data_IF_831607093562
#
_entry.id   IF_831607093562
#
_cell.length_a   1.000
_cell.length_b   1.000
_cell.length_c   1.000
_cell.angle_alpha   90.00
_cell.angle_beta   90.00
_cell.angle_gamma   90.00
#
_symmetry.space_group_name_H-M   'P 1'
#
loop_
_entity.id
_entity.type
_entity.pdbx_description
1 polymer ?
#
# COMPACT_ATOMS: atom_id res chain seq x y z
N UNK A 1 -2.26 -1.51 7.90
CA UNK A 1 -1.87 -3.07 7.27
C UNK A 1 -2.15 -4.46 7.68
N UNK A 2 -3.11 -5.10 6.04
CA UNK A 2 -4.19 -5.93 5.78
C UNK A 2 -3.50 -6.72 5.12
N UNK A 3 -3.53 -8.28 5.51
CA UNK A 3 -2.56 -9.13 4.89
C UNK A 3 -1.48 -9.71 5.01
N UNK A 4 -0.32 -10.33 3.98
CA UNK A 4 0.83 -10.54 4.31
C UNK A 4 1.61 -9.64 5.06
N UNK A 5 1.63 -8.41 4.47
CA UNK A 5 2.74 -7.66 5.57
C UNK A 5 1.84 -7.27 6.77
N UNK A 6 1.00 -7.82 7.11
CA UNK A 6 0.21 -7.08 8.63
C UNK A 6 0.41 -8.59 9.39
N UNK A 7 0.22 -9.62 8.65
CA UNK A 7 1.31 -11.00 9.52
C UNK A 7 2.52 -11.20 9.79
N UNK A 8 3.22 -11.04 8.94
CA UNK A 8 4.65 -10.55 9.00
C UNK A 8 5.09 -9.44 10.15
N UNK A 9 4.63 -8.49 10.35
CA UNK A 9 4.53 -7.55 11.28
C UNK A 9 4.19 -8.36 12.40
N UNK A 10 2.89 -8.73 12.77
CA UNK A 10 2.38 -9.45 14.04
C UNK A 10 3.56 -10.22 14.24
N UNK A 11 3.83 -10.89 13.28
CA UNK A 11 5.05 -12.21 13.76
C UNK A 11 6.27 -11.64 13.89
N UNK A 12 6.76 -10.44 13.62
CA UNK A 12 8.26 -9.81 14.00
C UNK A 12 7.66 -9.39 15.28
N UNK A 13 6.41 -8.18 15.53
CA UNK A 13 6.62 -8.40 17.15
C UNK A 13 6.17 -9.57 18.15
N UNK A 14 6.09 -10.69 17.85
CA UNK A 14 5.88 -11.88 18.99
C UNK A 14 6.92 -12.23 19.12
N UNK A 15 7.92 -12.20 18.09
CA UNK A 15 9.35 -12.84 18.56
C UNK A 15 10.36 -11.55 18.74
N UNK A 16 10.10 -10.94 19.05
CA UNK A 16 11.01 -9.87 19.75
C UNK A 16 12.64 -10.29 20.79
N UNK A 17 12.58 -11.02 21.16
CA UNK A 17 13.12 -11.80 21.59
C UNK A 17 14.98 -12.04 20.67
N UNK A 18 14.32 -11.70 19.24
CA UNK A 18 15.25 -12.54 18.30
C UNK A 18 15.56 -11.17 17.74
N UNK A 19 17.52 -11.40 17.26
CA UNK A 19 17.70 -9.60 16.69
C UNK A 19 17.35 -9.11 15.48
N UNK A 20 17.13 -7.60 15.36
CA UNK A 20 16.15 -7.00 14.93
C UNK A 20 15.85 -7.71 12.97
N UNK A 21 17.85 -8.15 12.80
CA UNK A 21 17.69 -8.34 11.19
C UNK A 21 17.14 -9.54 11.07
N UNK A 22 17.73 -11.09 11.57
CA UNK A 22 16.62 -12.14 12.04
C UNK A 22 15.55 -12.19 12.20
N UNK A 23 15.04 -11.56 13.03
CA UNK A 23 13.47 -11.61 13.61
C UNK A 23 12.58 -11.35 12.05
N UNK A 24 12.95 -9.95 11.47
CA UNK A 24 12.38 -9.45 10.16
C UNK A 24 12.68 -11.15 8.96
N UNK A 25 13.09 -11.36 8.62
CA UNK A 25 14.17 -12.69 7.73
C UNK A 25 12.68 -13.59 8.41
N UNK A 26 12.96 -14.19 9.53
CA UNK A 26 12.34 -15.20 10.18
C UNK A 26 10.69 -14.80 9.72
N UNK A 27 10.36 -13.58 10.33
CA UNK A 27 8.82 -13.05 10.50
C UNK A 27 8.56 -13.45 8.56
N UNK A 28 9.25 -12.86 7.84
CA UNK A 28 8.66 -12.73 6.57
C UNK A 28 8.40 -14.22 6.00
N UNK A 29 9.68 -15.22 6.15
CA UNK A 29 9.74 -16.40 5.62
C UNK A 29 8.67 -17.24 6.24
N UNK A 30 8.01 -17.03 7.18
CA UNK A 30 7.12 -18.09 7.96
C UNK A 30 5.83 -17.47 7.57
N UNK A 31 5.71 -15.58 6.97
CA UNK A 31 4.31 -15.37 6.61
C UNK A 31 4.08 -15.91 5.09
N UNK A 32 5.27 -16.07 4.75
CA UNK A 32 5.15 -16.72 3.04
C UNK A 32 5.11 -18.37 2.78
N UNK A 33 5.48 -19.16 3.78
CA UNK A 33 5.56 -20.05 4.29
C UNK A 33 3.79 -20.47 4.31
N UNK A 34 2.69 -19.68 4.84
CA UNK A 34 1.82 -19.79 4.87
C UNK A 34 0.72 -18.88 4.13
N UNK A 35 1.88 -18.50 2.75
CA UNK A 35 0.31 -17.44 1.90
C UNK A 35 -0.91 -18.03 1.61
N UNK A 36 -1.65 -16.92 2.02
CA UNK A 36 -2.64 -17.12 1.45
C UNK A 36 -3.44 -15.85 0.86
N UNK A 37 -4.08 -15.95 -0.43
CA UNK A 37 -5.21 -14.53 -0.51
C UNK A 37 -5.83 -14.38 0.33
N UNK A 38 -6.52 -12.93 0.35
CA UNK A 38 -7.66 -12.75 1.47
C UNK A 38 -8.43 -11.90 -0.16
N UNK A 39 -9.81 -12.71 0.63
CA UNK A 39 -10.76 -12.61 -0.70
C UNK A 39 -11.40 -10.78 0.33
N UNK A 40 -11.61 -9.38 -0.20
CA UNK A 40 -11.85 -8.35 0.26
C UNK A 40 -12.25 -7.30 -0.53
N UNK A 41 -13.29 -6.84 -0.07
CA UNK A 41 -13.54 -5.75 -0.93
C UNK A 41 -12.80 -3.81 -0.17
N UNK A 42 -12.43 -3.33 -1.33
CA UNK A 42 -11.78 -1.95 -0.40
C UNK A 42 -12.68 -1.31 -1.30
N UNK A 43 -13.02 0.00 -0.34
CA UNK A 43 -13.69 1.39 -1.25
C UNK A 43 -12.46 2.36 -0.84
N UNK A 44 -12.31 2.80 -1.83
CA UNK A 44 -11.33 4.26 -1.23
C UNK A 44 -12.05 5.67 -2.23
N UNK A 45 -11.86 6.52 -1.78
CA UNK A 45 -11.60 7.88 -2.37
C UNK A 45 -10.16 8.67 -3.40
N UNK A 46 -10.07 8.23 -4.78
CA UNK A 46 -9.17 8.48 -5.57
C UNK A 46 -9.17 10.47 -5.47
N UNK A 47 -8.03 11.00 -5.09
CA UNK A 47 -7.68 12.08 -5.35
C UNK A 47 -7.37 12.47 -6.96
N UNK A 48 -7.75 12.96 -7.59
CA UNK A 48 -8.12 13.44 -8.95
C UNK A 48 -7.07 14.71 -9.25
N UNK A 49 -6.12 14.56 -9.30
CA UNK A 49 -5.22 15.92 -9.75
C UNK A 49 -5.93 16.20 -11.63
N UNK A 50 -5.27 17.52 -11.28
CA UNK A 50 -5.89 17.68 -12.74
C UNK A 50 -5.34 17.62 -14.09
N UNK A 51 -3.88 16.48 -14.18
CA UNK A 51 -3.29 16.03 -14.94
C UNK A 51 -4.24 14.55 -14.93
N UNK A 52 -4.69 13.96 -14.32
CA UNK A 52 -5.45 12.48 -14.75
C UNK A 52 -6.57 12.98 -14.72
N UNK A 53 -7.15 13.76 -14.55
CA UNK A 53 -8.27 14.21 -15.93
C UNK A 53 -8.07 14.81 -17.10
N UNK A 54 -7.17 14.67 -17.80
CA UNK A 54 -6.54 15.01 -18.93
C UNK A 54 -7.01 13.38 -19.49
N UNK A 55 -6.00 12.71 -19.19
CA UNK A 55 -5.66 11.32 -20.18
C UNK A 55 -7.01 10.58 -19.11
N UNK A 56 -7.47 10.76 -18.42
CA UNK A 56 -9.13 10.24 -18.63
C UNK A 56 -9.78 10.33 -19.48
N UNK A 57 -9.77 11.38 -19.86
CA UNK A 57 -10.87 12.54 -20.78
C UNK A 57 -10.15 11.80 -22.47
N UNK A 58 -9.18 11.13 -22.30
CA UNK A 58 -8.63 10.51 -23.57
C UNK A 58 -9.58 9.15 -23.97
N UNK A 59 -9.79 8.76 -22.74
CA UNK A 59 -9.95 7.65 -22.45
C UNK A 59 -11.78 7.55 -22.37
N UNK A 60 -12.65 8.94 -22.92
CA UNK A 60 -14.02 9.06 -22.90
C UNK A 60 -14.67 9.02 -21.64
N UNK A 61 -14.15 8.67 -20.32
CA UNK A 61 -14.82 9.34 -19.37
C UNK A 61 -15.47 11.03 -19.09
N UNK A 62 -16.65 10.77 -19.33
CA UNK A 62 -17.59 12.28 -19.02
C UNK A 62 -17.36 13.06 -18.02
N UNK A 63 -17.23 14.34 -17.85
CA UNK A 63 -17.42 15.07 -17.05
C UNK A 63 -18.88 15.04 -16.65
N UNK A 64 -19.47 14.68 -15.04
CA UNK A 64 -20.19 14.93 -14.38
C UNK A 64 -19.94 15.17 -12.74
N UNK A 65 -19.89 16.49 -12.44
CA UNK A 65 -19.89 16.92 -11.01
C UNK A 65 -18.50 16.71 -10.31
N UNK A 66 -18.29 17.72 -10.02
CA UNK A 66 -17.47 17.88 -8.50
C UNK A 66 -17.91 16.87 -7.59
N UNK A 67 -17.88 15.64 -7.61
CA UNK A 67 -18.43 14.37 -6.41
C UNK A 67 -17.10 13.42 -6.43
N UNK A 68 -16.25 13.88 -5.32
CA UNK A 68 -15.48 12.33 -5.60
C UNK A 68 -16.07 11.20 -5.06
N UNK A 69 -16.25 10.44 -6.55
CA UNK A 69 -17.26 9.64 -6.30
C UNK A 69 -16.24 8.42 -5.57
N UNK A 70 -16.61 7.28 -4.62
CA UNK A 70 -16.06 6.05 -4.40
C UNK A 70 -16.01 5.25 -5.03
N UNK A 71 -14.80 4.61 -5.31
CA UNK A 71 -14.41 3.63 -5.97
C UNK A 71 -14.52 2.53 -5.44
N UNK A 72 -15.15 1.08 -5.73
CA UNK A 72 -14.70 -0.22 -4.81
C UNK A 72 -14.09 -1.16 -6.09
N UNK A 73 -13.09 -2.10 -5.44
CA UNK A 73 -12.61 -3.07 -5.94
C UNK A 73 -12.87 -4.18 -5.00
N UNK A 74 -13.04 -5.17 -5.54
CA UNK A 74 -13.09 -6.65 -5.08
C UNK A 74 -12.27 -7.88 -5.72
N UNK A 75 -11.37 -8.45 -4.77
CA UNK A 75 -10.80 -9.76 -5.35
C UNK A 75 -9.95 -10.41 -4.33
N UNK A 76 -9.04 -11.28 -5.09
CA UNK A 76 -7.97 -11.69 -4.05
C UNK A 76 -6.73 -10.56 -3.55
N UNK A 77 -6.27 -10.41 -2.96
CA UNK A 77 -5.35 -9.31 -1.99
C UNK A 77 -4.51 -9.84 -1.20
N UNK A 78 -3.10 -10.29 -2.03
CA UNK A 78 -1.91 -10.73 -0.69
C UNK A 78 -1.95 -9.96 -0.07
N UNK A 79 -1.92 -8.31 0.06
CA UNK A 79 -1.15 -7.24 0.80
C UNK A 79 -2.17 -5.85 0.41
N UNK A 80 -2.83 -5.17 1.84
CA UNK A 80 -3.03 -4.03 1.36
C UNK A 80 -2.51 -3.19 2.48
N UNK A 81 -1.77 -1.92 1.67
CA UNK A 81 -1.41 -0.69 2.62
C UNK A 81 -1.57 0.52 2.38
N UNK A 82 -2.01 1.39 3.41
CA UNK A 82 -1.93 2.72 3.20
C UNK A 82 -1.04 2.96 3.57
N UNK A 83 -0.06 4.45 2.90
CA UNK A 83 1.18 4.45 3.37
C UNK A 83 1.29 6.13 3.04
N UNK A 84 0.99 7.38 3.71
CA UNK A 84 1.41 8.66 4.15
C UNK A 84 2.66 9.27 3.99
N UNK A 85 4.07 8.66 4.48
CA UNK A 85 5.42 8.80 4.95
C UNK A 85 6.46 7.78 3.79
N UNK A 86 7.07 8.48 2.86
CA UNK A 86 8.10 7.96 2.17
C UNK A 86 9.39 7.90 3.54
N UNK A 87 8.74 6.21 3.75
CA UNK A 87 9.83 5.46 4.82
C UNK A 87 10.98 5.04 4.47
N UNK A 88 11.45 6.14 3.90
CA UNK A 88 13.18 5.57 3.47
C UNK A 88 14.01 5.35 4.82
N UNK A 89 14.37 3.97 4.69
CA UNK A 89 15.53 3.31 5.14
C UNK A 89 16.00 1.78 4.46
N UNK A 90 17.21 1.82 5.15
CA UNK A 90 18.09 0.81 4.21
C UNK A 90 18.13 -0.55 3.84
N UNK A 91 16.11 -0.62 4.30
CA UNK A 91 15.92 -1.92 3.71
C UNK A 91 14.67 -1.53 2.37
N UNK A 92 14.30 -0.12 2.42
CA UNK A 92 13.07 0.75 1.66
C UNK A 92 13.99 1.99 1.19
N UNK A 93 15.00 1.58 -0.10
CA UNK A 93 15.63 2.90 0.28
C UNK A 93 15.39 3.79 -1.01
N UNK A 94 14.01 3.42 -1.61
CA UNK A 94 12.82 4.43 -2.30
C UNK A 94 11.77 4.64 -1.47
N UNK A 95 11.83 4.82 0.11
CA UNK A 95 10.45 4.41 0.88
C UNK A 95 9.18 3.18 0.57
N UNK A 96 8.50 2.90 0.95
CA UNK A 96 7.10 2.52 0.68
C UNK A 96 6.18 3.52 0.08
N UNK A 97 6.02 4.33 0.09
CA UNK A 97 5.32 5.51 -0.51
C UNK A 97 6.32 6.20 -1.60
N UNK A 98 7.09 6.20 -2.46
CA UNK A 98 8.05 6.86 -3.12
C UNK A 98 7.76 7.96 -3.69
N UNK A 99 6.14 8.00 -4.24
CA UNK A 99 5.45 9.44 -4.67
C UNK A 99 4.69 10.14 -3.21
N UNK A 100 4.94 10.41 -2.24
CA UNK A 100 4.62 10.37 -1.06
C UNK A 100 5.21 12.03 -0.76
N UNK A 101 6.48 12.14 -1.24
CA UNK A 101 7.56 13.43 -0.93
C UNK A 101 6.94 14.21 -1.80
N UNK A 102 5.90 15.63 -1.10
CA UNK A 102 6.07 16.73 -1.72
C UNK A 102 7.33 16.61 -2.09
N UNK A 103 7.49 16.85 -3.70
CA UNK A 103 8.33 18.10 -4.11
C UNK A 103 8.72 19.12 -3.31
N UNK A 104 9.16 19.64 -2.48
CA UNK A 104 10.04 21.13 -1.75
C UNK A 104 10.21 21.62 -3.39
N UNK A 105 9.79 22.36 -4.00
CA UNK A 105 9.75 23.54 -4.93
C UNK A 105 10.91 24.35 -3.99
N UNK A 106 11.91 24.11 -4.08
CA UNK A 106 13.00 25.40 -3.95
C UNK A 106 13.56 25.31 -4.43
#
# INVERSE_FOLDING_TARGET
MFGFGGRALALAEKHRWMPPNQRKDFAIIKALAKLKPEDCEISFLPFNSSQDLEERRAQGFSKSGCDAQWQMIQGQFLNVSIMAIPCLCSVAPRGLAPNTSQEEVA
#
